data_IF_430962734138
#
_entry.id   IF_430962734138
#
_cell.length_a   1.000
_cell.length_b   1.000
_cell.length_c   1.000
_cell.angle_alpha   90.00
_cell.angle_beta   90.00
_cell.angle_gamma   90.00
#
_symmetry.space_group_name_H-M   'P 1'
#
loop_
_entity.id
_entity.type
_entity.pdbx_description
1 polymer ?
#
# COMPACT_ATOMS: atom_id res chain seq x y z
N UNK A 1 -6.74 9.04 9.85
CA UNK A 1 -5.36 8.87 9.46
C UNK A 1 -4.38 7.73 9.15
N UNK A 2 -4.80 6.87 7.99
CA UNK A 2 -3.95 5.87 7.93
C UNK A 2 -2.70 6.57 6.78
N UNK A 3 -1.81 6.11 7.31
CA UNK A 3 -0.75 6.24 6.96
C UNK A 3 -0.06 5.39 5.40
N UNK A 4 -0.42 4.76 5.51
CA UNK A 4 -1.01 3.45 4.28
C UNK A 4 -1.76 3.53 3.36
N UNK A 5 -1.92 3.15 2.35
CA UNK A 5 -3.18 3.07 1.28
C UNK A 5 -3.04 0.90 1.47
N UNK A 6 -3.99 0.32 2.15
CA UNK A 6 -3.70 -1.28 1.88
C UNK A 6 -5.42 -1.71 1.53
N UNK A 7 -6.20 -0.77 1.44
CA UNK A 7 -8.14 -1.37 1.12
C UNK A 7 -8.43 -0.10 0.24
N UNK A 8 -9.61 -0.46 -0.71
CA UNK A 8 -9.91 0.04 -1.63
C UNK A 8 -11.95 0.01 -0.75
N UNK A 9 -12.30 1.08 -0.90
CA UNK A 9 -13.64 1.24 -0.54
C UNK A 9 -15.05 0.72 -0.51
N UNK A 10 -14.63 -0.74 -1.85
CA UNK A 10 -15.46 -1.95 -1.46
C UNK A 10 -14.77 -3.22 -2.17
N UNK A 11 -13.75 -3.59 -1.34
CA UNK A 11 -13.53 -4.55 -1.86
C UNK A 11 -14.47 -6.01 -2.30
N UNK A 12 -14.07 -6.67 -2.83
CA UNK A 12 -14.53 -8.12 -3.45
C UNK A 12 -15.21 -9.01 -2.15
N UNK A 13 -16.11 -9.68 -2.40
CA UNK A 13 -16.93 -10.87 -1.03
C UNK A 13 -15.48 -11.45 -1.00
N UNK A 14 -14.80 -12.32 -1.46
CA UNK A 14 -13.52 -12.71 -1.74
C UNK A 14 -12.57 -12.17 -0.87
N UNK A 15 -12.08 -10.61 -0.13
CA UNK A 15 -11.31 -10.06 0.20
C UNK A 15 -10.05 -9.91 -0.73
N UNK A 16 -10.36 -9.79 -2.12
CA UNK A 16 -8.58 -9.97 -2.64
C UNK A 16 -9.31 -8.58 -3.29
N UNK A 17 -7.63 -7.90 -3.50
CA UNK A 17 -7.62 -6.52 -4.13
C UNK A 17 -6.74 -6.98 -4.86
N UNK A 18 -6.74 -6.10 -6.49
CA UNK A 18 -5.99 -6.38 -7.61
C UNK A 18 -5.01 -5.40 -7.12
N UNK A 19 -4.07 -5.57 -7.55
CA UNK A 19 -2.73 -4.11 -6.97
C UNK A 19 -2.95 -3.04 -8.16
N UNK A 20 -3.34 -3.01 -8.86
CA UNK A 20 -3.96 -2.06 -9.91
C UNK A 20 -5.30 -1.16 -9.45
N UNK A 21 -5.90 -2.17 -8.70
CA UNK A 21 -7.19 -1.52 -7.99
C UNK A 21 -6.49 -0.50 -6.64
N UNK A 22 -5.93 -1.28 -6.21
CA UNK A 22 -4.68 -0.23 -5.14
C UNK A 22 -4.30 1.11 -5.44
N UNK A 23 -3.37 1.17 -6.64
CA UNK A 23 -2.90 2.17 -7.29
C UNK A 23 -4.02 3.04 -7.71
N UNK A 24 -5.08 2.89 -8.14
CA UNK A 24 -6.28 3.79 -8.44
C UNK A 24 -6.41 4.72 -6.86
N UNK A 25 -6.97 3.82 -5.79
CA UNK A 25 -6.83 4.16 -4.43
C UNK A 25 -5.99 4.71 -3.57
N UNK A 26 -4.59 4.70 -4.07
CA UNK A 26 -3.81 5.83 -3.91
C UNK A 26 -3.77 7.04 -4.31
N UNK A 27 -3.78 7.82 -5.65
CA UNK A 27 -4.38 8.43 -6.36
C UNK A 27 -5.07 9.19 -5.90
N UNK A 28 -6.32 8.66 -5.62
CA UNK A 28 -7.51 8.88 -5.31
C UNK A 28 -6.96 9.77 -3.92
N UNK A 29 -6.80 8.75 -2.87
CA UNK A 29 -6.45 9.23 -1.37
C UNK A 29 -4.99 10.35 -1.54
N UNK A 30 -4.22 10.24 -2.18
CA UNK A 30 -3.44 11.23 -2.22
C UNK A 30 -3.87 12.83 -2.58
N UNK A 31 -4.72 12.64 -3.43
CA UNK A 31 -5.48 14.22 -3.92
C UNK A 31 -6.51 14.34 -2.87
N UNK A 32 -7.34 13.68 -1.96
CA UNK A 32 -7.97 13.95 -0.88
C UNK A 32 -6.87 14.63 0.23
N UNK A 33 -5.70 14.02 0.09
CA UNK A 33 -5.05 14.98 0.89
C UNK A 33 -4.55 15.84 1.01
N UNK A 34 -4.77 16.89 -0.46
CA UNK A 34 -4.54 17.88 -0.98
C UNK A 34 -5.38 18.60 -0.21
N UNK A 35 -6.59 18.21 0.02
CA UNK A 35 -7.46 19.47 0.38
C UNK A 35 -7.38 19.31 2.14
N UNK A 36 -6.40 19.22 2.74
CA UNK A 36 -6.14 18.80 4.21
C UNK A 36 -5.28 20.42 4.09
N UNK A 37 -5.42 20.83 5.11
CA UNK A 37 -4.34 22.49 5.99
C UNK A 37 -2.82 21.89 6.29
N UNK A 38 -2.74 20.84 5.98
CA UNK A 38 -1.31 20.03 6.64
C UNK A 38 -0.41 19.75 5.06
N UNK A 39 0.51 19.60 5.09
CA UNK A 39 1.41 19.30 3.75
C UNK A 39 1.56 17.18 4.03
N UNK A 40 2.05 17.18 2.96
CA UNK A 40 1.42 15.49 2.25
C UNK A 40 2.65 15.19 1.02
N UNK A 41 3.04 14.07 1.78
CA UNK A 41 4.04 13.11 1.09
C UNK A 41 3.42 11.67 0.79
N UNK A 42 3.45 11.76 -0.56
CA UNK A 42 2.83 10.02 -0.50
C UNK A 42 3.38 8.74 -0.08
N UNK A 43 3.06 8.08 0.21
CA UNK A 43 3.50 6.71 0.55
C UNK A 43 3.12 5.53 -0.46
N UNK A 44 3.87 4.85 -1.07
CA UNK A 44 4.12 3.65 -1.62
C UNK A 44 4.19 2.57 -1.08
N UNK A 45 3.84 1.57 -2.07
CA UNK A 45 3.49 0.20 -0.39
C UNK A 45 4.12 -1.35 -1.51
N UNK A 46 4.28 -2.10 -1.71
CA UNK A 46 4.26 -3.39 -2.20
C UNK A 46 3.14 -4.01 -1.97
N UNK A 47 1.60 -3.44 -1.10
CA UNK A 47 0.51 -4.08 -0.91
C UNK A 47 0.92 -4.54 0.32
N UNK A 48 -0.54 -5.40 1.07
CA UNK A 48 -0.65 -5.98 1.91
C UNK A 48 -1.48 -7.45 2.52
N UNK A 49 -0.67 -8.23 2.85
CA UNK A 49 -1.35 -9.55 3.52
C UNK A 49 -0.33 -9.62 4.21
N UNK A 50 -1.53 -9.84 5.40
CA UNK A 50 -1.36 -10.61 6.84
C UNK A 50 -1.78 -11.73 7.36
N UNK A 51 -1.78 -12.64 6.03
CA UNK A 51 -2.48 -14.03 6.42
C UNK A 51 -1.44 -15.04 7.21
N UNK A 52 -0.13 -14.65 7.06
CA UNK A 52 0.50 -15.43 7.48
C UNK A 52 0.70 -15.21 9.32
N UNK A 53 -0.12 -13.89 10.18
CA UNK A 53 -0.41 -13.84 10.85
C UNK A 53 -1.83 -14.28 11.73
N UNK A 54 -2.87 -14.21 10.98
CA UNK A 54 -4.02 -14.45 10.93
C UNK A 54 -4.92 -14.94 9.90
N UNK A 55 -5.00 -16.36 9.58
CA UNK A 55 -5.81 -16.80 8.71
C UNK A 55 -7.33 -16.41 8.38
N UNK A 56 -7.75 -15.73 7.28
CA UNK A 56 -8.93 -15.91 7.57
C UNK A 56 -10.07 -16.59 7.69
N UNK A 57 -9.67 -17.62 7.54
CA UNK A 57 -11.20 -18.85 7.81
C UNK A 57 -11.11 -18.90 9.92
N UNK A 58 -9.55 -18.38 10.59
CA UNK A 58 -10.09 -18.05 11.49
C UNK A 58 -11.06 -17.12 12.60
N UNK A 59 -12.00 -17.88 13.48
CA UNK A 59 -12.89 -16.84 13.91
C UNK A 59 -12.06 -16.08 15.05
N UNK A 60 -12.12 -14.84 14.48
CA UNK A 60 -11.55 -13.66 15.61
C UNK A 60 -12.21 -13.83 16.86
N UNK A 61 -11.22 -13.55 17.41
CA UNK A 61 -11.44 -13.83 19.45
C UNK A 61 -11.75 -12.71 19.76
N UNK A 62 -11.94 -11.07 19.35
CA UNK A 62 -12.34 -9.99 19.17
C UNK A 62 -13.33 -9.03 19.26
N UNK A 63 -14.38 -8.96 20.00
CA UNK A 63 -15.66 -7.74 19.32
C UNK A 63 -15.08 -7.03 18.32
N UNK A 64 -15.85 -6.70 17.41
CA UNK A 64 -15.60 -6.13 16.29
C UNK A 64 -15.70 -4.86 16.76
N UNK A 65 -15.10 -3.77 15.98
CA UNK A 65 -14.23 -2.23 16.51
C UNK A 65 -15.22 -1.31 16.32
N UNK A 66 -15.63 -0.83 18.14
CA UNK A 66 -16.68 0.14 18.12
C UNK A 66 -16.51 1.42 17.07
N UNK A 67 -15.90 1.72 16.39
CA UNK A 67 -15.83 2.56 15.34
C UNK A 67 -16.32 2.22 13.89
N UNK A 68 -15.62 1.01 13.59
CA UNK A 68 -15.88 0.55 12.34
C UNK A 68 -17.20 -0.63 11.99
N UNK A 69 -17.29 -1.17 13.31
CA UNK A 69 -18.45 -1.99 13.60
C UNK A 69 -17.97 -3.41 12.52
N UNK A 70 -16.36 -3.66 12.30
CA UNK A 70 -16.06 -4.51 11.33
C UNK A 70 -14.96 -5.06 12.47
N UNK A 71 -14.56 -6.85 12.18
CA UNK A 71 -13.70 -7.39 12.79
C UNK A 71 -12.38 -6.53 12.27
N UNK A 72 -11.69 -5.27 12.91
CA UNK A 72 -10.86 -4.56 12.03
C UNK A 72 -9.48 -5.55 11.93
N UNK A 73 -8.19 -5.20 11.58
CA UNK A 73 -7.03 -5.48 11.79
C UNK A 73 -6.77 -6.77 12.24
N UNK A 74 -6.35 -7.72 12.06
CA UNK A 74 -5.59 -7.95 11.12
C UNK A 74 -6.56 -9.11 10.00
N UNK A 75 -7.80 -8.91 9.82
CA UNK A 75 -8.59 -9.25 9.11
C UNK A 75 -9.20 -8.27 7.80
N UNK A 76 -7.84 -7.78 6.87
CA UNK A 76 -8.32 -6.67 6.21
C UNK A 76 -8.08 -7.38 4.95
N UNK A 77 -8.94 -7.18 3.89
CA UNK A 77 -8.28 -7.70 2.63
C UNK A 77 -6.95 -7.85 2.07
N UNK A 78 -6.64 -8.69 1.17
CA UNK A 78 -5.40 -9.22 0.50
C UNK A 78 -5.24 -8.49 -0.61
N UNK A 79 -4.24 -7.83 -0.84
CA UNK A 79 -3.75 -7.15 -1.99
C UNK A 79 -3.15 -8.11 -2.80
N UNK A 80 -3.64 -8.71 -3.99
CA UNK A 80 -3.13 -9.83 -4.93
C UNK A 80 -2.58 -9.07 -6.35
N UNK A 81 -2.51 -10.06 -7.17
CA UNK A 81 -1.58 -9.67 -8.75
C UNK A 81 -0.58 -8.09 -8.53
N UNK A 82 0.34 -8.15 -7.61
CA UNK A 82 1.40 -7.02 -7.83
C UNK A 82 2.69 -8.00 -8.27
N UNK A 83 3.33 -6.91 -9.38
CA UNK A 83 4.63 -7.22 -9.91
C UNK A 83 5.53 -6.02 -9.78
N UNK A 84 6.38 -6.52 -9.99
CA UNK A 84 7.72 -5.35 -9.76
C UNK A 84 6.96 -4.02 -11.09
N UNK A 85 6.70 -4.45 -12.28
CA UNK A 85 6.43 -3.35 -13.08
C UNK A 85 4.93 -2.81 -12.16
N UNK A 86 4.19 -3.51 -11.91
CA UNK A 86 3.24 -2.56 -10.93
C UNK A 86 3.77 -1.79 -9.87
N UNK A 87 4.75 -2.15 -9.52
CA UNK A 87 5.39 -1.68 -8.18
C UNK A 87 6.00 -0.03 -8.87
N UNK A 88 6.83 -0.16 -9.72
CA UNK A 88 7.13 1.01 -10.53
C UNK A 88 6.27 1.50 -11.05
N UNK A 89 4.80 1.28 -11.35
CA UNK A 89 3.83 2.40 -11.68
C UNK A 89 3.02 3.18 -10.52
N UNK A 90 2.91 2.25 -9.74
CA UNK A 90 3.04 3.42 -8.39
C UNK A 90 4.13 4.25 -7.53
N UNK A 91 4.91 3.84 -8.01
CA UNK A 91 6.27 4.50 -8.20
C UNK A 91 5.98 6.10 -8.89
N UNK A 92 6.33 5.22 -10.10
CA UNK A 92 5.89 6.68 -11.15
C UNK A 92 4.94 7.92 -10.67
N UNK A 93 3.55 7.29 -10.25
CA UNK A 93 2.56 7.95 -9.83
C UNK A 93 2.50 8.87 -8.62
N UNK A 94 3.82 8.31 -7.68
CA UNK A 94 4.11 8.64 -7.01
C UNK A 94 5.36 10.04 -6.87
N UNK A 95 6.20 9.70 -7.93
CA UNK A 95 7.06 11.18 -8.21
C UNK A 95 6.17 12.30 -9.48
N UNK A 96 5.27 11.59 -9.85
CA UNK A 96 4.42 12.94 -10.75
C UNK A 96 3.87 13.63 -9.57
N UNK A 97 3.38 12.90 -8.45
CA UNK A 97 2.26 13.69 -7.45
C UNK A 97 3.52 14.50 -7.18
N UNK A 98 4.74 13.97 -6.65
CA UNK A 98 5.45 15.34 -5.79
C UNK A 98 5.81 16.06 -6.42
N UNK A 99 6.48 15.86 -7.69
CA UNK A 99 6.64 17.01 -8.97
C UNK A 99 5.75 17.83 -9.22
N UNK A 100 4.56 17.20 -8.80
CA UNK A 100 3.39 18.78 -8.99
C UNK A 100 2.76 19.52 -8.59
N UNK A 101 2.51 19.01 -6.98
CA UNK A 101 2.68 19.03 -5.74
C UNK A 101 3.58 19.58 -5.01
N UNK A 102 4.94 19.96 -5.28
CA UNK A 102 5.68 19.98 -4.15
C UNK A 102 5.69 20.17 -2.96
N UNK A 103 5.58 19.04 -2.23
CA UNK A 103 5.53 19.17 -0.92
C UNK A 103 6.60 19.49 0.04
N UNK A 104 6.21 19.79 1.48
CA UNK A 104 7.56 20.14 2.14
C UNK A 104 7.27 18.71 3.29
N UNK A 105 8.12 17.82 3.13
CA UNK A 105 9.44 17.29 2.55
C UNK A 105 8.91 17.29 1.14
N UNK A 106 10.17 17.87 -0.04
CA UNK A 106 9.96 17.35 -1.05
C UNK A 106 10.15 15.53 -0.98
N UNK A 107 9.42 14.64 -0.83
CA UNK A 107 9.92 13.30 -0.93
C UNK A 107 8.55 12.37 -1.30
N UNK A 108 9.11 11.19 -1.43
CA UNK A 108 8.15 9.82 -1.29
C UNK A 108 8.65 8.88 -0.25
N UNK A 109 7.37 8.35 0.39
CA UNK A 109 8.14 7.29 1.46
C UNK A 109 7.57 6.25 1.09
N UNK A 110 8.65 4.78 1.68
CA UNK A 110 7.95 3.51 1.25
C UNK A 110 7.96 3.02 2.14
N UNK A 111 6.68 2.37 2.22
CA UNK A 111 6.03 1.26 2.95
C UNK A 111 6.38 0.06 2.58
N UNK A 112 6.88 -0.99 2.89
CA UNK A 112 8.37 -0.76 4.18
C UNK A 112 9.92 -1.67 3.80
N UNK A 113 10.77 -1.25 4.10
CA UNK A 113 11.77 -2.27 3.70
C UNK A 113 11.87 -3.61 4.02
N UNK A 114 11.59 -3.86 5.68
CA UNK A 114 11.18 -5.56 5.82
C UNK A 114 9.79 -5.60 6.62
N UNK A 115 8.79 -5.39 6.38
CA UNK A 115 7.34 -5.42 7.00
C UNK A 115 7.12 -7.31 6.47
N UNK A 116 8.15 -8.23 6.44
CA UNK A 116 7.51 -9.68 5.86
C UNK A 116 6.41 -9.55 6.62
N UNK A 117 5.71 -9.90 7.87
CA UNK A 117 5.00 -10.40 8.56
C UNK A 117 3.57 -9.36 7.66
N UNK A 118 3.21 -8.73 7.06
CA UNK A 118 2.02 -8.02 6.42
C UNK A 118 2.55 -7.80 4.93
N UNK A 119 3.23 -8.41 4.82
CA UNK A 119 3.26 -8.98 2.79
C UNK A 119 3.96 -7.70 2.00
N UNK A 120 4.21 -6.26 3.16
CA UNK A 120 4.80 -5.36 2.74
C UNK A 120 6.27 -4.82 2.28
N UNK A 121 6.78 -6.42 2.51
CA UNK A 121 8.62 -5.95 2.16
C UNK A 121 9.00 -5.43 1.10
N UNK A 122 10.00 -4.72 1.00
CA UNK A 122 11.27 -4.46 0.23
C UNK A 122 12.07 -5.39 -0.33
N UNK A 123 12.36 -5.70 0.77
CA UNK A 123 13.83 -6.22 0.98
C UNK A 123 13.58 -7.62 -0.23
N UNK A 124 14.88 -7.86 -1.10
CA UNK A 124 14.84 -9.04 -1.72
C UNK A 124 14.90 -10.44 -0.99
N UNK A 125 13.99 -11.10 -1.64
CA UNK A 125 13.47 -12.84 -1.74
C UNK A 125 13.84 -13.44 -2.83
N UNK A 126 13.66 -14.77 -2.73
CA UNK A 126 13.86 -15.63 -3.38
C UNK A 126 12.99 -15.95 -4.78
N UNK A 127 11.84 -15.60 -4.32
CA UNK A 127 10.71 -15.69 -5.91
C UNK A 127 11.75 -14.26 -7.10
N UNK A 128 11.72 -13.16 -6.64
CA UNK A 128 11.63 -12.00 -7.42
C UNK A 128 13.31 -11.51 -7.17
N UNK A 129 13.77 -11.81 -6.23
CA UNK A 129 15.36 -11.46 -5.95
C UNK A 129 15.40 -9.43 -5.65
N UNK A 130 15.88 -8.77 -6.81
CA UNK A 130 16.09 -7.24 -6.78
C UNK A 130 15.03 -6.62 -7.39
N UNK A 131 14.56 -7.40 -8.04
CA UNK A 131 13.34 -6.78 -9.08
C UNK A 131 12.31 -5.71 -8.82
N UNK A 132 11.97 -5.56 -7.74
CA UNK A 132 11.47 -4.28 -7.43
C UNK A 132 11.96 -3.36 -6.62
N UNK A 133 13.36 -3.55 -6.49
CA UNK A 133 14.30 -2.60 -6.09
C UNK A 133 15.01 -1.77 -7.28
N UNK A 134 14.73 -2.35 -8.33
CA UNK A 134 15.20 -2.28 -9.91
C UNK A 134 14.17 -1.54 -10.29
N UNK A 135 12.89 -1.75 -10.64
CA UNK A 135 11.46 -1.20 -10.68
C UNK A 135 11.40 0.33 -9.87
N UNK A 136 11.75 0.35 -8.80
CA UNK A 136 11.99 1.55 -7.82
C UNK A 136 13.40 2.32 -8.31
N UNK A 137 14.32 2.03 -8.66
CA UNK A 137 15.22 2.82 -8.84
C UNK A 137 15.45 3.40 -10.33
N UNK A 138 14.66 2.46 -11.15
CA UNK A 138 14.26 3.30 -12.43
C UNK A 138 13.35 4.38 -12.68
N UNK A 139 12.86 4.55 -11.74
CA UNK A 139 12.05 6.10 -11.22
C UNK A 139 12.23 6.49 -10.64
N UNK A 140 13.39 6.48 -9.84
CA UNK A 140 14.01 7.40 -8.89
C UNK A 140 15.23 7.57 -8.69
N UNK A 141 16.01 7.10 -9.37
CA UNK A 141 17.35 7.40 -10.36
C UNK A 141 17.88 8.29 -11.09
N UNK A 142 16.55 9.06 -11.71
CA UNK A 142 16.54 9.81 -13.07
C UNK A 142 16.78 11.15 -12.71
#
# INVERSE_FOLDING_TARGET
TNYNVVSIDNPSPDMLIPYNALITQHEKHWNEMLTGSLPYAPVVTMGWDVTCRCEENIPWPFPPSPKTRRHDYPYCPIVNDNTPEKFGALCEKALQFVQKTKPLPYAVFVNAWNEWTEGSYLLPDKKNGTSYLEAMAKVFST
#
